data_IF_900765039885
#
_entry.id   IF_900765039885
#
_cell.length_a   1.000
_cell.length_b   1.000
_cell.length_c   1.000
_cell.angle_alpha   90.00
_cell.angle_beta   90.00
_cell.angle_gamma   90.00
#
_symmetry.space_group_name_H-M   'P 1'
#
loop_
_entity.id
_entity.type
_entity.pdbx_description
1 polymer ?
#
# COMPACT_ATOMS: atom_id res chain seq x y z
N UNK A 1 2.41 16.59 -0.66
CA UNK A 1 2.11 15.78 -1.91
C UNK A 1 4.12 14.77 -2.00
N UNK A 2 5.02 16.05 -2.08
CA UNK A 2 6.01 15.05 -2.10
C UNK A 2 6.90 14.23 -0.98
N UNK A 3 5.91 14.04 -0.07
CA UNK A 3 5.84 12.75 0.83
C UNK A 3 5.31 11.49 0.61
N UNK A 4 4.07 11.44 -0.07
CA UNK A 4 3.16 10.37 -0.75
C UNK A 4 4.43 9.95 -2.25
N UNK A 5 4.69 10.87 -2.69
CA UNK A 5 5.58 10.61 -3.66
C UNK A 5 6.67 9.75 -3.88
N UNK A 6 7.46 10.03 -2.49
CA UNK A 6 8.76 9.51 -1.92
C UNK A 6 8.64 8.64 -1.34
N UNK A 7 7.04 8.20 -0.47
CA UNK A 7 6.70 7.25 -0.17
C UNK A 7 6.31 5.82 -1.16
N UNK A 8 6.06 6.39 -2.06
CA UNK A 8 5.26 5.82 -3.43
C UNK A 8 6.86 5.02 -4.00
N UNK A 9 7.70 5.80 -4.28
CA UNK A 9 8.67 5.57 -4.96
C UNK A 9 9.39 4.54 -4.31
N UNK A 10 9.93 4.42 -2.72
CA UNK A 10 10.44 3.72 -2.09
C UNK A 10 9.87 2.08 -2.07
N UNK A 11 8.57 2.05 -2.13
CA UNK A 11 7.64 0.66 -2.69
C UNK A 11 8.09 0.50 -3.94
N UNK A 12 7.79 1.29 -5.27
CA UNK A 12 7.89 1.11 -6.45
C UNK A 12 9.44 0.40 -6.37
N UNK A 13 10.96 1.15 -6.38
CA UNK A 13 12.01 0.46 -6.32
C UNK A 13 11.93 -0.84 -5.32
N UNK A 14 11.56 -1.06 -4.91
CA UNK A 14 11.54 -2.65 -4.46
C UNK A 14 10.66 -3.58 -5.39
N UNK A 15 10.00 -3.31 -6.38
CA UNK A 15 9.06 -4.20 -7.28
C UNK A 15 7.59 -3.93 -6.62
N UNK A 16 7.28 -3.31 -5.28
CA UNK A 16 5.93 -3.24 -5.10
C UNK A 16 5.78 -4.58 -3.84
N UNK A 17 4.82 -4.61 -3.53
CA UNK A 17 4.33 -5.94 -2.06
C UNK A 17 4.38 -7.06 -3.27
N UNK A 18 4.04 -6.83 -4.65
CA UNK A 18 4.45 -7.70 -5.49
C UNK A 18 5.50 -8.29 -5.64
N UNK A 19 6.19 -7.54 -6.29
CA UNK A 19 7.70 -7.85 -6.46
C UNK A 19 8.31 -8.65 -5.13
N UNK A 20 7.79 -8.02 -3.75
CA UNK A 20 8.58 -8.86 -3.33
C UNK A 20 7.79 -9.76 -2.72
N UNK A 21 6.74 -10.55 -3.17
CA UNK A 21 6.28 -11.63 -2.65
C UNK A 21 6.86 -12.34 -3.81
N UNK A 22 6.49 -12.04 -4.96
CA UNK A 22 7.64 -12.81 -6.30
C UNK A 22 9.17 -13.68 -6.10
N UNK A 23 9.58 -12.70 -5.11
CA UNK A 23 11.09 -13.10 -4.47
C UNK A 23 11.19 -14.15 -3.67
N UNK A 24 10.09 -14.29 -2.84
CA UNK A 24 10.53 -15.56 -1.87
C UNK A 24 9.46 -16.74 -2.02
N UNK A 25 10.50 -17.66 -2.03
CA UNK A 25 9.59 -19.17 -1.96
C UNK A 25 9.03 -19.46 -1.48
N UNK A 26 8.17 -19.15 0.22
CA UNK A 26 7.11 -19.34 0.87
C UNK A 26 6.47 -18.85 0.47
N UNK A 27 6.47 -17.12 -0.04
CA UNK A 27 5.69 -16.42 0.49
C UNK A 27 4.91 -16.10 -1.53
N UNK A 28 5.55 -17.20 -2.76
CA UNK A 28 5.13 -16.43 -4.22
C UNK A 28 3.84 -17.12 -4.27
N UNK A 29 3.21 -17.72 -4.03
CA UNK A 29 2.03 -18.25 -4.35
C UNK A 29 0.83 -17.22 -3.76
N UNK A 30 1.43 -16.13 -3.04
CA UNK A 30 0.42 -15.10 -2.29
C UNK A 30 0.83 -13.69 -3.04
N UNK A 31 1.39 -13.63 -4.27
CA UNK A 31 1.78 -12.69 -4.64
C UNK A 31 0.54 -11.95 -5.65
N UNK A 32 -0.58 -12.34 -5.65
CA UNK A 32 -1.73 -11.95 -6.38
C UNK A 32 -2.33 -10.86 -5.36
N UNK A 33 -2.00 -11.41 -4.20
CA UNK A 33 -2.56 -10.11 -3.15
C UNK A 33 -1.44 -9.42 -3.26
N UNK A 34 -0.33 -8.95 -3.36
CA UNK A 34 0.63 -8.19 -3.35
C UNK A 34 0.28 -7.15 -4.50
N UNK A 35 0.08 -7.49 -5.70
CA UNK A 35 -0.90 -6.76 -6.78
C UNK A 35 -1.67 -6.06 -6.84
N UNK A 36 -2.92 -6.89 -5.93
CA UNK A 36 -4.13 -6.02 -5.81
C UNK A 36 -3.59 -4.95 -4.89
N UNK A 37 -2.77 -5.18 -3.86
CA UNK A 37 -2.66 -4.50 -2.42
C UNK A 37 -1.97 -3.18 -3.04
N UNK A 38 -0.68 -3.37 -4.51
CA UNK A 38 0.11 -2.44 -4.88
C UNK A 38 -0.96 -1.55 -5.68
N UNK A 39 -2.28 -1.81 -6.53
CA UNK A 39 -3.04 -1.44 -7.54
C UNK A 39 -3.89 -0.94 -6.88
N UNK A 40 -4.37 -0.97 -5.73
CA UNK A 40 -5.29 -0.58 -4.67
C UNK A 40 -4.74 0.48 -4.11
N UNK A 41 -3.53 0.95 -3.34
CA UNK A 41 -2.57 2.01 -2.79
C UNK A 41 -2.58 2.81 -4.35
N UNK A 42 -1.89 2.38 -5.19
CA UNK A 42 -1.86 3.54 -6.50
C UNK A 42 -2.98 4.17 -6.37
N UNK A 43 -4.61 3.51 -6.43
CA UNK A 43 -5.55 4.33 -6.97
C UNK A 43 -5.95 5.03 -5.63
N UNK A 44 -5.65 4.82 -4.10
CA UNK A 44 -6.00 6.11 -3.42
C UNK A 44 -4.97 7.37 -3.49
N UNK A 45 -3.64 7.26 -3.99
CA UNK A 45 -2.78 7.96 -4.22
C UNK A 45 -3.57 9.09 -5.65
N UNK A 46 -3.74 8.23 -6.66
CA UNK A 46 -4.56 9.26 -7.80
C UNK A 46 -5.71 9.65 -7.63
N UNK A 47 -6.33 9.07 -6.67
CA UNK A 47 -7.83 9.62 -6.51
C UNK A 47 -7.46 10.83 -5.54
N UNK A 48 -6.25 10.89 -4.38
CA UNK A 48 -5.96 12.05 -3.62
C UNK A 48 -5.47 13.48 -4.72
N UNK A 49 -4.94 12.97 -5.50
CA UNK A 49 -4.08 13.54 -6.25
C UNK A 49 -5.54 14.60 -7.27
N UNK A 50 -6.78 13.31 -7.94
CA UNK A 50 -7.57 14.13 -8.61
C UNK A 50 -8.22 14.95 -7.71
N UNK A 51 -8.79 14.78 -6.42
CA UNK A 51 -9.54 15.49 -5.75
C UNK A 51 -8.66 17.27 -5.53
N UNK A 52 -7.47 17.04 -5.00
CA UNK A 52 -6.75 18.59 -5.20
C UNK A 52 -6.42 19.47 -6.51
N UNK A 53 -6.67 18.78 -8.14
CA UNK A 53 -6.68 18.97 -9.31
C UNK A 53 -8.18 19.54 -9.38
N UNK A 54 -9.17 18.77 -9.10
CA UNK A 54 -10.89 19.67 -9.23
C UNK A 54 -10.97 20.41 -8.30
N UNK A 55 -10.13 21.06 -7.15
CA UNK A 55 -10.04 22.00 -6.42
C UNK A 55 -10.80 21.06 -5.15
N UNK A 56 -11.15 21.13 -4.71
CA UNK A 56 -12.27 19.36 -3.69
C UNK A 56 -11.01 19.05 -2.63
N UNK A 57 -10.38 20.10 -1.97
CA UNK A 57 -9.25 20.27 -1.42
C UNK A 57 -9.53 19.15 -0.06
N UNK A 58 -8.55 17.91 -0.58
CA UNK A 58 -8.85 16.79 0.25
C UNK A 58 -8.64 16.81 1.63
N UNK A 59 -9.49 16.66 2.92
CA UNK A 59 -8.86 16.80 4.09
C UNK A 59 -7.61 16.39 4.51
N UNK A 60 -6.79 17.03 5.66
CA UNK A 60 -5.35 16.91 5.76
C UNK A 60 -5.66 15.44 6.56
N UNK A 61 -6.78 15.37 6.82
CA UNK A 61 -6.97 13.86 7.91
C UNK A 61 -6.99 12.57 6.16
N UNK A 62 -7.61 12.84 5.24
CA UNK A 62 -7.37 11.83 4.39
C UNK A 62 -6.15 11.49 3.80
N UNK A 63 -5.08 13.01 3.61
CA UNK A 63 -3.63 12.79 3.56
C UNK A 63 -2.72 11.97 4.74
N UNK A 64 -3.39 12.21 5.40
CA UNK A 64 -2.46 11.40 6.45
C UNK A 64 -3.34 10.00 6.89
N UNK A 65 -4.12 9.23 6.12
CA UNK A 65 -4.36 8.06 6.35
C UNK A 65 -3.57 7.68 4.92
N UNK A 66 -3.77 8.25 4.28
CA UNK A 66 -3.00 7.30 3.14
C UNK A 66 -1.69 7.62 3.18
N UNK A 67 -0.95 8.72 3.78
CA UNK A 67 0.75 8.23 4.28
C UNK A 67 1.07 7.41 5.29
N UNK A 68 0.04 7.04 6.12
CA UNK A 68 0.10 6.09 7.18
C UNK A 68 -0.12 4.77 6.51
N UNK A 69 -0.77 4.85 5.57
CA UNK A 69 -0.73 3.45 4.85
C UNK A 69 0.19 2.70 3.74
N UNK A 70 1.06 4.08 3.60
CA UNK A 70 2.54 3.91 2.89
C UNK A 70 3.32 3.44 3.97
N UNK A 71 3.22 4.17 4.97
CA UNK A 71 4.36 3.31 6.17
C UNK A 71 4.29 2.31 6.23
N UNK A 72 3.44 1.78 6.79
CA UNK A 72 2.30 0.03 7.07
C UNK A 72 2.73 -0.47 5.80
N UNK A 73 2.83 -0.19 4.49
CA UNK A 73 3.30 -0.80 3.28
C UNK A 73 4.62 -0.93 2.93
N UNK A 74 5.56 -0.13 3.35
CA UNK A 74 6.89 -0.14 3.61
C UNK A 74 7.89 -0.73 4.83
N UNK A 75 6.80 -0.75 5.78
CA UNK A 75 7.26 -1.52 6.76
C UNK A 75 6.89 -3.44 6.59
N UNK A 76 6.28 -3.53 5.50
CA UNK A 76 7.00 -5.07 4.72
C UNK A 76 7.88 -5.52 4.10
N UNK A 77 8.82 -4.33 3.49
CA UNK A 77 9.89 -4.70 3.14
C UNK A 77 11.11 -4.63 3.88
N UNK A 78 11.06 -4.03 5.28
CA UNK A 78 11.68 -4.30 6.15
C UNK A 78 11.99 -5.34 7.25
N UNK A 79 11.04 -6.41 6.78
CA UNK A 79 11.25 -7.47 8.04
C UNK A 79 11.38 -8.20 7.07
N UNK A 80 12.47 -9.45 7.02
CA UNK A 80 12.95 -10.74 6.21
C UNK A 80 11.47 -11.27 6.73
N UNK A 81 10.84 -12.12 5.25
CA UNK A 81 9.71 -13.04 5.38
C UNK A 81 10.16 -14.79 6.38
N UNK A 82 11.48 -15.22 6.02
CA UNK A 82 11.62 -16.79 6.37
C UNK A 82 12.25 -15.92 7.40
N UNK A 83 12.39 -15.20 8.41
CA UNK A 83 12.10 -14.53 9.84
C UNK A 83 10.88 -14.88 10.99
N UNK A 84 10.10 -13.97 10.05
CA UNK A 84 8.76 -13.97 10.83
C UNK A 84 7.83 -15.02 10.58
N UNK A 85 7.99 -16.35 9.67
CA UNK A 85 6.75 -17.11 8.89
C UNK A 85 6.00 -16.23 8.08
N UNK A 86 5.75 -17.42 7.21
CA UNK A 86 4.28 -17.17 6.12
C UNK A 86 3.37 -16.42 6.96
N UNK A 87 2.70 -17.01 7.59
CA UNK A 87 0.96 -16.39 8.20
C UNK A 87 1.55 -14.89 9.24
N UNK A 88 2.47 -14.56 9.50
CA UNK A 88 2.29 -13.51 10.08
C UNK A 88 2.65 -12.05 9.21
N UNK A 89 3.34 -12.82 7.62
CA UNK A 89 3.22 -11.74 6.56
C UNK A 89 1.98 -11.62 6.43
N UNK A 90 1.53 -12.71 5.65
CA UNK A 90 -0.25 -13.08 5.15
C UNK A 90 -0.90 -12.09 6.23
N UNK A 91 -0.87 -12.30 7.37
CA UNK A 91 -2.10 -11.36 8.35
C UNK A 91 -2.13 -9.85 7.99
N UNK A 92 -0.55 -9.40 7.89
CA UNK A 92 -0.39 -7.99 8.26
C UNK A 92 -0.49 -7.63 6.79
N UNK A 93 -0.84 -8.22 5.67
CA UNK A 93 -1.30 -8.08 4.37
C UNK A 93 -2.32 -8.26 3.99
N UNK A 94 -3.38 -8.50 4.63
CA UNK A 94 -4.82 -9.00 4.97
C UNK A 94 -5.18 -7.73 5.51
N UNK A 95 -4.61 -7.42 6.57
CA UNK A 95 -4.83 -6.33 7.29
C UNK A 95 -4.58 -4.78 6.66
N UNK A 96 -3.49 -4.74 6.12
CA UNK A 96 -3.18 -3.78 4.77
C UNK A 96 -4.03 -3.51 3.89
N UNK A 97 -4.58 -4.73 3.37
CA UNK A 97 -5.44 -4.77 2.11
C UNK A 97 -6.91 -3.94 2.73
N UNK A 98 -7.58 -4.64 3.78
CA UNK A 98 -8.95 -4.46 4.65
C UNK A 98 -8.53 -2.83 4.74
N UNK A 99 -7.94 -2.43 5.46
CA UNK A 99 -7.67 -0.76 5.54
C UNK A 99 -7.70 -0.14 4.93
N UNK A 100 -6.96 -0.41 3.33
CA UNK A 100 -7.21 0.04 2.13
C UNK A 100 -8.12 0.13 1.38
N UNK A 101 -8.98 -1.09 1.67
CA UNK A 101 -10.33 -0.94 1.04
C UNK A 101 -11.41 -0.01 1.29
N UNK A 102 -11.50 -0.14 3.36
CA UNK A 102 -11.75 0.32 3.65
C UNK A 102 -11.41 2.00 3.70
N UNK A 103 -10.74 2.34 3.25
CA UNK A 103 -10.40 3.83 3.15
C UNK A 103 -10.90 4.59 1.41
N UNK A 104 -10.67 3.59 0.34
CA UNK A 104 -10.92 3.94 -0.45
C UNK A 104 -12.60 3.60 -0.79
N UNK A 105 -13.64 2.99 -0.19
CA UNK A 105 -14.71 3.21 -0.18
C UNK A 105 -15.44 4.53 0.86
N UNK A 106 -14.45 5.25 0.97
CA UNK A 106 -15.31 6.59 1.49
C UNK A 106 -14.95 7.41 0.36
N UNK A 107 -13.76 7.45 -0.48
CA UNK A 107 -13.56 8.34 -1.40
C UNK A 107 -15.05 8.45 -2.61
N UNK A 108 -15.19 9.19 -3.24
CA UNK A 108 -16.32 9.76 -4.06
C UNK A 108 -15.94 8.90 -5.36
N UNK A 109 -17.09 8.06 -6.09
CA UNK A 109 -16.55 7.47 -7.07
C UNK A 109 -16.15 8.28 -8.57
#
# INVERSE_FOLDING_TARGET
>A
MKDLQNSQGVIQDKGGIWGYLEKSSILRDNSVLGFQIDGKLQRLVVSFETLCEEGKTPTSKLYNLILNLMGDARMVFNRDADRQGKEKVLEKLQGLNKKIEELLAQLPS
#
